data_IF_132325854338
#
_entry.id   IF_132325854338
#
_cell.length_a   1.000
_cell.length_b   1.000
_cell.length_c   1.000
_cell.angle_alpha   90.00
_cell.angle_beta   90.00
_cell.angle_gamma   90.00
#
_symmetry.space_group_name_H-M   'P 1'
#
loop_
_entity.id
_entity.type
_entity.pdbx_description
1 polymer ?
#
# COMPACT_ATOMS: atom_id res chain seq x y z
N UNK A 1 -5.39 -2.09 -9.31
CA UNK A 1 -4.70 -1.76 -7.66
C UNK A 1 -3.30 -2.72 -7.17
N UNK A 2 -2.66 -1.29 -6.58
CA UNK A 2 -1.60 -2.14 -6.37
C UNK A 2 -0.95 -1.93 -5.15
N UNK A 3 -1.22 -2.73 -4.31
CA UNK A 3 -0.93 -2.48 -2.98
C UNK A 3 1.23 -2.68 -2.88
N UNK A 4 1.54 -2.19 -1.77
CA UNK A 4 2.52 -2.44 -1.02
C UNK A 4 2.40 -2.58 0.60
N UNK A 5 2.98 -3.73 1.27
CA UNK A 5 2.80 -3.96 2.24
C UNK A 5 4.54 -4.27 3.00
N UNK A 6 4.65 -4.36 3.66
CA UNK A 6 6.36 -4.43 4.33
C UNK A 6 6.00 -4.00 6.10
N UNK A 7 6.86 -5.13 6.70
CA UNK A 7 6.75 -4.69 8.22
C UNK A 7 7.56 -3.20 8.44
N UNK A 8 7.29 -2.42 9.95
CA UNK A 8 7.80 -1.53 9.63
C UNK A 8 9.40 -1.21 9.88
N UNK A 9 10.15 -0.48 8.76
CA UNK A 9 11.36 -0.44 8.96
C UNK A 9 11.76 -1.17 7.46
N UNK A 10 11.41 -2.27 6.85
CA UNK A 10 11.56 -2.05 5.88
C UNK A 10 11.76 -1.24 4.26
N UNK A 11 11.83 -0.43 4.41
CA UNK A 11 11.99 0.65 3.65
C UNK A 11 10.85 0.96 2.29
N UNK A 12 9.67 0.56 2.92
CA UNK A 12 8.48 0.71 1.84
C UNK A 12 8.03 2.00 1.66
N UNK A 13 8.46 3.15 2.31
CA UNK A 13 7.54 4.66 2.18
C UNK A 13 8.74 5.18 1.00
N UNK A 14 10.16 5.28 1.15
CA UNK A 14 11.34 5.25 0.64
C UNK A 14 10.71 5.14 -1.02
N UNK A 15 10.34 3.50 -1.31
CA UNK A 15 10.12 2.63 -3.06
C UNK A 15 8.58 3.32 -3.15
N UNK A 16 7.44 3.48 -2.60
CA UNK A 16 6.45 3.85 -2.31
C UNK A 16 6.60 5.62 -3.04
N UNK A 17 7.34 6.20 -2.15
CA UNK A 17 7.54 7.68 -2.50
C UNK A 17 8.36 7.71 -3.98
N UNK A 18 9.55 7.24 -4.38
CA UNK A 18 10.33 6.92 -5.42
C UNK A 18 9.44 6.53 -6.82
N UNK A 19 8.68 5.47 -6.72
CA UNK A 19 7.62 4.85 -7.06
C UNK A 19 6.22 5.99 -8.47
N UNK A 20 6.05 6.29 -6.86
CA UNK A 20 4.63 8.07 -7.50
C UNK A 20 5.24 9.19 -8.33
N UNK A 21 7.20 9.45 -7.46
CA UNK A 21 7.46 10.67 -8.55
C UNK A 21 7.84 10.33 -10.09
N UNK A 22 7.95 9.02 -10.09
CA UNK A 22 8.51 8.51 -11.69
C UNK A 22 7.21 8.19 -12.41
N UNK A 23 6.08 7.56 -11.70
CA UNK A 23 5.31 7.33 -12.32
C UNK A 23 3.88 8.40 -12.21
N UNK A 24 3.97 9.77 -11.99
CA UNK A 24 3.42 11.06 -11.43
C UNK A 24 1.82 10.86 -12.35
N UNK A 25 2.01 10.31 -13.63
CA UNK A 25 0.79 10.47 -14.34
C UNK A 25 0.18 9.38 -14.85
N UNK A 26 0.49 8.29 -14.38
CA UNK A 26 -0.28 7.20 -14.09
C UNK A 26 -0.66 6.15 -12.78
N UNK A 27 -0.11 6.64 -11.63
CA UNK A 27 -0.04 6.38 -10.55
C UNK A 27 -0.13 7.12 -9.58
N UNK A 28 -1.05 6.67 -8.67
CA UNK A 28 -1.69 7.26 -7.62
C UNK A 28 -1.48 7.11 -5.99
N UNK A 29 -1.20 7.68 -5.23
CA UNK A 29 -1.25 7.87 -3.52
C UNK A 29 -2.76 7.05 -3.19
N UNK A 30 -3.14 6.17 -2.65
CA UNK A 30 -4.17 6.31 -1.56
C UNK A 30 -4.05 7.14 -0.51
N UNK A 31 -4.93 8.05 -0.19
CA UNK A 31 -4.96 8.73 1.01
C UNK A 31 -5.87 8.08 1.99
N UNK A 32 -5.06 7.13 2.72
CA UNK A 32 -6.10 7.06 3.90
C UNK A 32 -6.92 8.25 4.84
N UNK A 33 -7.98 6.94 5.68
CA UNK A 33 -8.45 8.33 6.57
C UNK A 33 -8.21 7.19 7.77
N UNK A 34 -7.43 8.00 9.05
CA UNK A 34 -7.32 7.80 10.02
C UNK A 34 -7.57 8.42 11.23
N UNK A 35 -7.77 7.68 12.53
CA UNK A 35 -8.08 8.16 13.49
C UNK A 35 -6.75 8.43 14.67
N UNK A 36 -5.45 8.55 14.05
CA UNK A 36 -4.68 8.20 14.93
C UNK A 36 -4.62 9.87 14.92
N UNK A 37 -3.74 10.50 16.11
CA UNK A 37 -3.52 12.15 15.57
C UNK A 37 -2.29 12.48 14.71
N UNK A 38 -2.81 13.53 14.29
CA UNK A 38 -1.57 14.05 13.25
C UNK A 38 -0.45 14.48 14.09
N UNK A 39 0.72 14.24 13.06
CA UNK A 39 1.86 14.10 14.01
C UNK A 39 2.61 15.50 12.98
N UNK A 40 3.86 15.83 13.96
CA UNK A 40 4.57 17.30 13.60
C UNK A 40 4.84 16.98 12.28
N UNK A 41 4.71 17.83 11.26
CA UNK A 41 5.19 17.66 9.76
C UNK A 41 3.92 16.79 8.74
N UNK A 42 3.33 16.31 9.39
CA UNK A 42 1.61 15.85 8.55
C UNK A 42 0.91 16.77 8.07
N UNK A 43 0.28 16.52 6.98
CA UNK A 43 -0.58 17.48 5.96
C UNK A 43 -2.13 17.12 6.28
N UNK A 44 -3.32 17.38 6.52
CA UNK A 44 -4.37 16.47 6.47
C UNK A 44 -4.93 16.44 4.88
N UNK A 45 -5.30 15.78 4.48
CA UNK A 45 -5.71 14.91 3.23
C UNK A 45 -4.21 15.18 2.14
N UNK A 46 -3.23 15.42 2.80
CA UNK A 46 -2.24 14.56 1.83
C UNK A 46 -1.58 13.27 2.55
N UNK A 47 -1.07 13.69 3.50
CA UNK A 47 -0.67 12.22 4.36
C UNK A 47 -1.21 11.29 4.84
N UNK A 48 -2.61 11.70 5.90
CA UNK A 48 -3.72 11.12 5.81
C UNK A 48 -5.12 11.80 5.95
N UNK A 49 -6.42 11.49 5.91
CA UNK A 49 -7.62 12.18 6.61
C UNK A 49 -7.85 11.94 8.01
N UNK A 50 -7.20 12.97 8.55
CA UNK A 50 -7.55 12.63 10.18
C UNK A 50 -8.92 13.08 10.63
N UNK A 51 -9.37 11.93 11.10
CA UNK A 51 -10.97 11.89 11.59
C UNK A 51 -11.10 11.50 13.00
N UNK A 52 -12.35 11.34 14.03
CA UNK A 52 -12.05 11.07 14.92
C UNK A 52 -12.54 9.64 14.90
N UNK A 53 -12.33 9.08 15.99
CA UNK A 53 -13.34 8.01 15.81
C UNK A 53 -14.79 7.40 16.10
N UNK A 54 -15.24 8.59 16.41
CA UNK A 54 -16.79 8.40 15.69
C UNK A 54 -17.15 8.97 14.53
N UNK A 55 -16.47 10.09 14.04
CA UNK A 55 -16.83 9.84 12.40
C UNK A 55 -15.87 8.96 11.43
N UNK A 56 -15.43 8.51 12.01
CA UNK A 56 -14.47 6.86 11.10
C UNK A 56 -15.94 6.01 11.45
N UNK A 57 -16.65 5.59 12.74
CA UNK A 57 -17.77 4.72 12.68
C UNK A 57 -18.84 5.17 11.58
N UNK A 58 -19.15 6.32 12.27
CA UNK A 58 -19.68 6.82 10.72
C UNK A 58 -19.81 6.07 9.78
N UNK A 59 -18.89 6.59 8.63
CA UNK A 59 -18.03 6.40 7.70
C UNK A 59 -18.21 5.02 7.12
N UNK A 60 -17.75 3.99 8.74
CA UNK A 60 -18.01 2.57 8.35
C UNK A 60 -19.27 1.85 7.65
N UNK A 61 -20.28 2.53 9.08
CA UNK A 61 -21.57 2.49 8.91
C UNK A 61 -22.34 2.75 7.17
N UNK A 62 -21.51 3.96 6.64
CA UNK A 62 -22.31 4.35 5.86
C UNK A 62 -21.84 3.43 4.35
N UNK A 63 -20.60 2.44 4.30
CA UNK A 63 -19.60 1.94 3.31
C UNK A 63 -19.21 3.11 2.58
N UNK A 64 -18.34 3.79 3.24
CA UNK A 64 -17.48 4.67 2.63
C UNK A 64 -15.94 4.58 2.47
N UNK A 65 -15.27 2.63 2.83
CA UNK A 65 -13.96 2.41 2.86
C UNK A 65 -14.38 1.13 1.98
N UNK A 66 -13.37 0.67 1.11
CA UNK A 66 -12.74 -0.32 0.06
C UNK A 66 -12.52 -1.45 1.66
N UNK A 67 -11.34 -1.28 2.24
CA UNK A 67 -11.11 -1.67 3.49
C UNK A 67 -10.64 -0.69 4.25
N UNK A 68 -11.04 -1.22 5.84
CA UNK A 68 -10.47 -0.48 7.25
C UNK A 68 -9.58 -1.39 8.16
N UNK A 69 -9.05 -1.10 8.83
CA UNK A 69 -8.22 -1.83 9.54
C UNK A 69 -8.41 -1.40 10.56
N UNK A 70 -8.18 -1.76 12.29
CA UNK A 70 -7.45 -1.12 13.25
C UNK A 70 -5.94 -1.75 13.72
N UNK A 71 -5.23 -0.80 14.11
CA UNK A 71 -3.93 -1.12 14.14
C UNK A 71 -3.96 -0.54 15.16
N UNK A 72 -3.63 -2.07 16.14
CA UNK A 72 -3.71 -1.18 17.94
C UNK A 72 -4.84 -0.11 18.52
N UNK A 73 -4.78 0.82 18.26
CA UNK A 73 -6.06 1.49 19.03
C UNK A 73 -6.19 2.61 17.87
N UNK A 74 -6.02 2.47 16.74
CA UNK A 74 -6.43 3.14 15.68
C UNK A 74 -6.80 2.57 14.69
N UNK A 75 -7.90 3.43 14.00
CA UNK A 75 -8.48 3.04 12.74
C UNK A 75 -7.68 3.47 11.38
N UNK A 76 -7.49 2.18 10.07
CA UNK A 76 -7.15 3.24 9.44
C UNK A 76 -7.86 2.44 7.69
N UNK A 77 -8.35 3.89 7.15
CA UNK A 77 -9.69 3.19 6.07
C UNK A 77 -9.27 3.80 4.90
N UNK A 78 -9.64 3.27 3.34
CA UNK A 78 -9.09 3.94 2.25
C UNK A 78 -10.59 4.09 1.62
N UNK A 79 -10.55 4.52 1.09
CA UNK A 79 -11.90 5.81 0.67
C UNK A 79 -12.24 5.41 -0.32
N UNK A 80 -13.52 4.79 -0.60
CA UNK A 80 -14.10 4.25 -1.67
C UNK A 80 -14.21 5.11 -3.10
N UNK A 81 -14.93 6.37 -2.86
CA UNK A 81 -15.40 7.66 -3.80
C UNK A 81 -13.70 7.44 -4.46
N UNK A 82 -13.07 7.63 -3.73
CA UNK A 82 -11.87 9.00 -4.22
C UNK A 82 -11.10 7.86 -5.25
N UNK A 83 -10.72 6.20 -4.80
CA UNK A 83 -10.04 5.06 -5.36
C UNK A 83 -11.25 4.76 -6.74
N UNK A 84 -12.27 4.91 -6.62
CA UNK A 84 -13.28 4.29 -8.00
C UNK A 84 -12.58 5.60 -8.84
N UNK A 85 -12.94 6.70 -8.54
CA UNK A 85 -13.17 7.75 -9.22
C UNK A 85 -11.64 8.35 -10.25
N UNK A 86 -10.19 7.53 -9.23
CA UNK A 86 -9.34 7.55 -10.15
C UNK A 86 -8.72 6.59 -10.80
N UNK A 87 -9.53 5.35 -9.92
CA UNK A 87 -9.59 4.03 -11.40
C UNK A 87 -10.05 4.26 -12.74
N UNK A 88 -11.44 4.86 -12.46
CA UNK A 88 -12.25 5.09 -13.93
C UNK A 88 -11.59 5.98 -14.75
N UNK A 89 -10.16 7.15 -14.03
CA UNK A 89 -9.84 8.08 -15.08
C UNK A 89 -8.71 7.67 -15.47
N UNK A 90 -8.67 5.96 -15.43
CA UNK A 90 -7.40 5.42 -16.15
C UNK A 90 -6.02 5.56 -15.19
N UNK A 91 -5.99 6.00 -14.13
CA UNK A 91 -4.76 5.89 -13.03
C UNK A 91 -4.95 4.29 -12.12
N UNK A 92 -3.76 3.97 -12.27
CA UNK A 92 -3.49 2.92 -11.20
C UNK A 92 -3.39 3.00 -9.59
N UNK A 93 -3.94 2.73 -8.82
CA UNK A 93 -3.82 3.30 -7.40
C UNK A 93 -2.66 2.30 -6.38
N UNK A 94 -2.04 3.06 -6.06
CA UNK A 94 -0.90 2.48 -5.13
C UNK A 94 -1.58 2.63 -3.45
N UNK A 95 -1.77 1.63 -2.78
CA UNK A 95 -2.68 1.28 -1.22
C UNK A 95 -0.77 0.82 -0.85
N UNK A 96 -0.86 2.20 0.33
CA UNK A 96 0.55 1.70 1.63
C UNK A 96 -0.19 0.96 2.73
N UNK A 97 -0.81 -0.57 2.96
CA UNK A 97 -1.47 -0.55 3.59
C UNK A 97 -1.04 -2.11 4.06
N UNK A 98 -1.42 -2.39 5.84
CA UNK A 98 -1.07 -3.91 6.02
C UNK A 98 -1.41 -5.14 5.44
N UNK A 99 -1.05 -5.98 6.52
CA UNK A 99 -1.81 -7.59 5.96
C UNK A 99 -3.30 -7.37 6.09
N UNK A 100 -3.82 -6.85 7.04
CA UNK A 100 -5.21 -6.76 7.06
C UNK A 100 -5.99 -6.16 5.94
N UNK A 101 -5.36 -4.91 5.50
CA UNK A 101 -5.94 -4.39 4.57
C UNK A 101 -5.81 -4.55 2.61
N UNK A 102 -4.81 -5.25 3.01
CA UNK A 102 -4.41 -6.05 1.51
C UNK A 102 -5.31 -7.30 1.33
N UNK A 103 -5.69 -7.87 2.26
CA UNK A 103 -6.71 -9.14 2.64
C UNK A 103 -7.57 -9.24 1.88
N UNK A 104 -8.45 -8.17 2.74
CA UNK A 104 -9.46 -7.40 2.37
C UNK A 104 -9.83 -6.79 1.42
N UNK A 105 -8.98 -5.95 0.91
CA UNK A 105 -8.82 -5.61 -0.55
C UNK A 105 -9.06 -6.39 -1.85
N UNK A 106 -8.17 -7.87 -1.80
CA UNK A 106 -8.36 -9.36 -2.64
C UNK A 106 -9.56 -9.57 -2.31
N UNK A 107 -10.07 -9.72 -1.21
CA UNK A 107 -11.33 -10.02 -0.80
C UNK A 107 -12.59 -9.70 -1.75
N UNK A 108 -12.40 -8.06 -1.88
CA UNK A 108 -13.52 -7.11 -2.49
C UNK A 108 -12.90 -7.46 -3.81
N UNK A 109 -11.82 -7.35 -4.30
CA UNK A 109 -11.83 -6.91 -5.90
C UNK A 109 -10.78 -7.97 -6.73
N UNK A 110 -10.06 -9.29 -6.10
CA UNK A 110 -9.78 -10.74 -6.52
C UNK A 110 -8.45 -10.10 -7.55
N UNK A 111 -9.14 -10.47 -8.30
CA UNK A 111 -7.45 -10.89 -9.42
C UNK A 111 -6.59 -9.10 -9.89
N UNK A 112 -7.84 -8.51 -9.32
CA UNK A 112 -7.44 -6.76 -9.92
C UNK A 112 -6.74 -6.02 -8.85
N UNK A 113 -6.14 -6.59 -7.87
CA UNK A 113 -5.63 -6.22 -6.88
C UNK A 113 -3.87 -7.11 -6.99
N UNK A 114 -3.25 -6.26 -7.00
CA UNK A 114 -1.40 -6.60 -7.15
C UNK A 114 -1.14 -6.36 -5.82
N UNK A 115 -0.41 -7.59 -4.72
CA UNK A 115 -0.04 -7.56 -4.04
C UNK A 115 1.24 -8.14 -3.73
N UNK A 116 2.43 -6.91 -3.59
CA UNK A 116 4.30 -7.35 -2.83
C UNK A 116 4.04 -6.66 -1.50
N UNK A 117 4.81 -8.07 -1.24
CA UNK A 117 5.71 -7.66 0.28
C UNK A 117 6.74 -7.19 0.21
N UNK A 118 7.54 -6.42 1.19
CA UNK A 118 8.50 -6.12 1.06
C UNK A 118 9.28 -6.61 2.29
N UNK A 119 9.95 -7.49 2.45
CA UNK A 119 11.11 -8.21 3.30
C UNK A 119 12.30 -6.91 4.15
N UNK A 120 12.86 -7.31 4.79
CA UNK A 120 14.17 -6.47 5.07
C UNK A 120 14.94 -7.63 5.61
N UNK A 121 16.33 -6.98 4.82
CA UNK A 121 17.33 -8.39 4.76
C UNK A 121 17.22 -9.52 6.27
N UNK A 122 17.11 -9.35 7.40
CA UNK A 122 16.86 -9.91 8.65
C UNK A 122 16.38 -9.00 9.40
N UNK A 123 16.22 -9.68 10.32
CA UNK A 123 15.73 -9.04 12.32
C UNK A 123 16.76 -8.40 12.78
N UNK A 124 18.20 -8.43 12.79
CA UNK A 124 18.68 -7.62 13.02
C UNK A 124 18.96 -6.48 12.10
N UNK A 125 18.94 -6.06 10.78
CA UNK A 125 19.17 -4.92 10.10
C UNK A 125 17.56 -4.29 10.64
N UNK A 126 16.66 -4.91 10.90
CA UNK A 126 15.47 -4.14 10.58
C UNK A 126 15.37 -3.57 12.18
N UNK A 127 16.05 -4.45 13.10
CA UNK A 127 16.38 -3.68 14.44
C UNK A 127 16.87 -2.60 14.81
N UNK A 128 18.08 -2.70 13.73
CA UNK A 128 18.93 -1.41 13.67
C UNK A 128 18.48 -0.15 12.95
N UNK A 129 17.66 -0.42 12.13
CA UNK A 129 16.65 0.55 11.09
C UNK A 129 16.05 1.39 11.98
N UNK A 130 15.15 0.26 13.31
CA UNK A 130 14.20 1.12 14.13
C UNK A 130 15.10 1.76 15.05
N UNK A 131 15.94 1.74 15.45
CA UNK A 131 16.86 1.81 16.65
C UNK A 131 17.71 3.12 16.19
N UNK A 132 17.71 3.57 14.90
CA UNK A 132 18.26 4.48 14.67
C UNK A 132 17.34 5.83 14.11
N UNK A 133 15.54 5.22 14.48
CA UNK A 133 15.34 6.39 14.05
C UNK A 133 14.54 7.44 15.68
N UNK A 134 15.18 6.78 16.40
CA UNK A 134 15.97 7.55 17.53
C UNK A 134 14.90 8.14 18.27
N UNK A 135 13.45 7.85 18.71
CA UNK A 135 12.81 8.45 19.51
C UNK A 135 11.82 7.52 20.19
N UNK A 136 11.94 6.02 19.61
CA UNK A 136 11.30 5.06 20.35
C UNK A 136 12.26 4.59 22.11
N UNK A 137 11.55 4.45 23.39
CA UNK A 137 12.39 3.51 24.31
C UNK A 137 12.71 1.82 23.62
N UNK A 138 13.23 1.46 24.27
CA UNK A 138 13.85 0.13 24.32
C UNK A 138 12.76 -0.87 24.19
N UNK A 139 11.45 -0.70 25.08
CA UNK A 139 10.16 -1.33 25.46
C UNK A 139 9.45 -1.00 23.82
N UNK A 140 9.83 0.00 23.46
CA UNK A 140 8.90 0.22 21.89
C UNK A 140 10.09 -0.35 20.80
N UNK A 141 10.82 -0.33 20.85
CA UNK A 141 11.42 -1.26 19.98
C UNK A 141 11.37 -3.02 19.66
N UNK A 142 11.21 -3.05 21.09
CA UNK A 142 10.96 -4.56 21.52
C UNK A 142 9.62 -5.06 20.71
N UNK A 143 8.23 -4.09 20.88
CA UNK A 143 7.00 -4.32 20.88
C UNK A 143 7.06 -4.27 19.34
N UNK A 144 7.80 -3.07 18.90
CA UNK A 144 7.48 -3.02 16.91
C UNK A 144 8.42 -4.51 15.91
N UNK A 145 9.78 -5.21 17.01
CA UNK A 145 10.12 -6.18 16.02
C UNK A 145 8.81 -7.17 16.43
N UNK A 146 8.40 -7.39 17.67
CA UNK A 146 7.21 -8.35 17.79
C UNK A 146 6.08 -8.06 16.76
N UNK A 147 5.90 -7.01 17.06
CA UNK A 147 4.70 -6.42 15.23
C UNK A 147 5.56 -6.78 14.08
N UNK A 148 6.76 -6.34 13.60
CA UNK A 148 7.00 -6.98 12.68
C UNK A 148 7.02 -8.38 12.25
N UNK A 149 7.30 -8.91 12.85
CA UNK A 149 7.57 -10.68 12.70
C UNK A 149 5.78 -10.83 12.37
N UNK A 150 5.23 -10.48 13.21
CA UNK A 150 3.60 -11.09 12.92
C UNK A 150 2.97 -10.69 11.74
N UNK A 151 3.62 -9.42 11.35
CA UNK A 151 3.23 -8.72 10.21
C UNK A 151 3.93 -9.51 8.56
N UNK A 152 5.58 -10.12 9.52
CA UNK A 152 6.09 -10.92 8.60
C UNK A 152 5.29 -12.35 8.32
N UNK A 153 4.89 -12.85 9.70
CA UNK A 153 4.38 -14.29 9.15
C UNK A 153 2.84 -14.27 8.00
N UNK A 154 2.32 -13.11 7.42
CA UNK A 154 1.49 -12.98 6.42
C UNK A 154 1.95 -12.60 5.25
N UNK A 155 3.05 -13.16 4.93
CA UNK A 155 3.80 -12.98 3.43
C UNK A 155 3.34 -13.91 2.31
N UNK A 156 2.61 -14.68 3.13
CA UNK A 156 2.03 -15.87 1.87
C UNK A 156 1.12 -15.83 0.98
N UNK A 157 -0.04 -14.37 1.55
CA UNK A 157 -0.83 -14.24 1.21
C UNK A 157 -0.84 -13.01 -0.19
N UNK A 158 0.80 -13.14 0.05
CA UNK A 158 1.25 -11.80 -1.29
C UNK A 158 1.65 -12.50 -2.99
N UNK A 159 1.09 -12.03 -3.88
CA UNK A 159 1.66 -12.22 -5.00
C UNK A 159 3.19 -11.93 -5.63
N UNK A 160 3.69 -11.10 -4.91
CA UNK A 160 5.55 -10.94 -5.05
C UNK A 160 5.89 -10.99 -3.61
N UNK A 161 6.93 -10.98 -3.64
CA UNK A 161 7.93 -11.55 -2.25
C UNK A 161 9.08 -10.66 -2.36
N UNK A 162 9.41 -9.21 -1.78
CA UNK A 162 10.88 -8.96 -2.06
C UNK A 162 11.33 -9.05 -1.02
N UNK A 163 13.22 -8.92 -1.19
CA UNK A 163 13.72 -8.67 0.22
C UNK A 163 14.94 -7.41 0.10
N UNK A 164 14.56 -6.57 0.30
CA UNK A 164 14.90 -5.16 0.39
C UNK A 164 16.34 -4.98 0.98
N UNK A 165 17.25 -5.62 0.58
CA UNK A 165 18.96 -5.58 0.83
C UNK A 165 19.36 -4.27 0.20
N UNK A 166 19.24 -4.44 -0.97
CA UNK A 166 19.60 -3.29 -1.96
C UNK A 166 18.15 -2.46 -2.19
N UNK A 167 17.76 -1.00 -2.28
CA UNK A 167 16.97 -0.24 -1.81
C UNK A 167 16.91 0.09 -3.86
N UNK A 168 17.95 0.53 -4.92
CA UNK A 168 18.07 0.64 -5.92
C UNK A 168 17.68 -0.76 -6.69
N UNK A 169 18.29 -2.06 -6.71
CA UNK A 169 17.56 -3.21 -6.88
C UNK A 169 16.21 -3.65 -6.67
N UNK A 170 15.61 -3.87 -5.09
CA UNK A 170 14.22 -3.93 -4.63
C UNK A 170 13.42 -2.67 -5.43
N UNK A 171 13.54 -1.61 -5.62
CA UNK A 171 12.90 -0.88 -6.27
C UNK A 171 12.74 -0.97 -7.98
N UNK A 172 13.51 -1.80 -8.78
CA UNK A 172 13.66 -2.06 -10.26
C UNK A 172 12.29 -2.81 -10.17
N UNK A 173 12.49 -3.94 -8.67
CA UNK A 173 12.15 -5.13 -8.69
C UNK A 173 10.80 -4.49 -8.72
N UNK A 174 10.02 -3.35 -8.01
CA UNK A 174 8.62 -3.43 -7.59
C UNK A 174 8.26 -2.28 -9.07
N UNK A 175 8.81 -1.67 -9.87
CA UNK A 175 8.70 -0.64 -10.88
C UNK A 175 8.65 -2.21 -11.77
N UNK A 176 9.64 -3.13 -12.04
CA UNK A 176 9.09 -4.02 -13.12
C UNK A 176 7.96 -4.66 -12.85
N UNK A 177 7.61 -5.25 -11.44
CA UNK A 177 6.02 -5.25 -11.12
C UNK A 177 5.32 -4.57 -11.78
N UNK A 178 4.99 -3.40 -11.60
CA UNK A 178 3.92 -2.79 -11.78
C UNK A 178 3.70 -2.47 -13.41
N UNK A 179 5.11 -2.48 -13.80
CA UNK A 179 4.73 -2.44 -15.58
C UNK A 179 4.55 -4.00 -15.99
N UNK A 180 5.11 -4.80 -15.65
CA UNK A 180 4.77 -6.08 -16.40
C UNK A 180 2.83 -6.49 -15.63
N UNK A 181 2.50 -6.03 -14.73
CA UNK A 181 0.99 -5.77 -14.33
C UNK A 181 0.12 -5.44 -15.51
N UNK A 182 0.81 -4.21 -15.87
CA UNK A 182 -0.01 -3.23 -16.90
C UNK A 182 0.10 -3.97 -18.13
N UNK A 183 0.71 -5.37 -18.75
CA UNK A 183 0.82 -5.74 -19.48
C UNK A 183 -0.23 -7.20 -19.77
N UNK A 184 -0.23 -7.05 -18.86
CA UNK A 184 -1.79 -8.94 -18.98
C UNK A 184 -2.78 -7.75 -19.97
N UNK A 185 -3.24 -9.35 -19.97
CA UNK A 185 -4.01 -9.16 -21.43
C UNK A 185 -6.05 -8.49 -20.70
N UNK A 186 -6.18 -9.15 -19.54
CA UNK A 186 -6.80 -8.60 -18.81
C UNK A 186 -7.50 -6.95 -18.13
N UNK A 187 -6.10 -6.29 -18.50
CA UNK A 187 -5.52 -4.66 -17.71
C UNK A 187 -5.17 -4.29 -18.83
N UNK A 188 -5.07 -4.73 -20.32
CA UNK A 188 -4.93 -3.36 -21.46
C UNK A 188 -6.42 -2.97 -21.94
N UNK A 189 -6.82 -2.00 -21.70
CA UNK A 189 -8.14 -0.81 -22.04
C UNK A 189 -8.28 -0.71 -23.78
N UNK A 190 -9.04 -1.08 -24.19
CA UNK A 190 -9.28 -0.54 -25.07
C UNK A 190 -8.78 -2.29 -26.41
N UNK A 191 -8.25 -3.18 -25.93
CA UNK A 191 -7.55 -3.88 -26.29
C UNK A 191 -8.78 -4.91 -27.32
N UNK A 192 -10.03 -5.41 -26.98
CA UNK A 192 -10.92 -6.20 -27.74
C UNK A 192 -11.58 -5.16 -28.53
N UNK A 193 -11.85 -3.51 -28.26
CA UNK A 193 -11.82 -2.69 -29.94
C UNK A 193 -11.15 -2.52 -30.37
N UNK A 194 -9.66 -2.56 -30.15
CA UNK A 194 -8.65 -2.83 -31.46
C UNK A 194 -8.58 -3.88 -32.01
N UNK A 195 -8.76 -4.90 -31.40
CA UNK A 195 -8.34 -6.22 -32.06
C UNK A 195 -9.85 -6.59 -32.97
N UNK A 196 -10.86 -5.59 -32.50
CA UNK A 196 -12.44 -5.75 -33.66
C UNK A 196 -12.12 -4.66 -34.54
N UNK A 197 -11.30 -3.65 -34.74
CA UNK A 197 -10.72 -3.02 -35.83
C UNK A 197 -9.53 -3.28 -36.63
N UNK A 198 -9.07 -4.62 -36.48
CA UNK A 198 -8.00 -4.73 -36.57
C UNK A 198 -7.95 -5.17 -38.33
N UNK A 199 -8.94 -5.81 -38.71
CA UNK A 199 -9.27 -6.25 -40.11
C UNK A 199 -9.84 -5.30 -41.13
N UNK A 200 -10.32 -3.94 -40.52
CA UNK A 200 -10.69 -2.87 -41.24
C UNK A 200 -9.23 -1.54 -41.62
N UNK A 201 -8.00 -2.14 -41.17
CA UNK A 201 -6.80 -1.01 -41.51
C UNK A 201 -6.27 -2.19 -41.81
#
# INVERSE_FOLDING_TARGET
>A
MFVLSSPSGAGKSTIANRLLKEERNKLKMSVSYTTRPIRPGEVDGKDYHFVTKDVFRQMVEDDQFLEWARVFEERYGTPRETVFKDLEAGRDILFDIDWQGAQQLFQLAGGDVVRVFILPPGLKTLRARLEKRATDSQEIIDRRMDRAQSEVSHWDGYDYVLVNDDLDDCYECVQTILTTERLKRSRQRGMIGFIRRLPEM
#
